data_IF_976041797599
#
_entry.id   IF_976041797599
#
_cell.length_a   1.000
_cell.length_b   1.000
_cell.length_c   1.000
_cell.angle_alpha   90.00
_cell.angle_beta   90.00
_cell.angle_gamma   90.00
#
_symmetry.space_group_name_H-M   'P 1'
#
loop_
_entity.id
_entity.type
_entity.pdbx_description
1 polymer ?
#
# COMPACT_ATOMS: atom_id res chain seq x y z
N UNK A 1 2.70 -7.70 -8.48
CA UNK A 1 3.12 -7.57 -10.04
C UNK A 1 2.15 -8.91 -10.35
N UNK A 2 2.16 -9.00 -11.95
CA UNK A 2 1.37 -10.06 -13.02
C UNK A 2 2.35 -10.22 -14.18
N UNK A 3 2.05 -11.40 -14.48
CA UNK A 3 2.60 -11.64 -15.75
C UNK A 3 1.67 -12.43 -17.00
N UNK A 4 1.77 -12.17 -18.55
CA UNK A 4 0.79 -12.70 -18.99
C UNK A 4 0.81 -14.01 -19.37
N UNK A 5 1.99 -14.79 -18.87
CA UNK A 5 2.40 -16.37 -19.10
C UNK A 5 2.48 -16.88 -17.72
N UNK A 6 2.75 -16.46 -16.40
CA UNK A 6 2.79 -16.77 -14.95
C UNK A 6 2.02 -16.62 -14.15
N UNK A 7 1.12 -15.29 -14.44
CA UNK A 7 0.02 -15.27 -13.60
C UNK A 7 0.81 -14.36 -12.48
N UNK A 8 0.12 -14.49 -11.33
CA UNK A 8 0.88 -13.90 -9.94
C UNK A 8 2.70 -14.24 -9.67
N UNK A 9 2.47 -15.00 -10.34
CA UNK A 9 4.32 -15.94 -10.08
C UNK A 9 5.31 -14.86 -11.01
N UNK A 10 6.09 -14.69 -10.24
CA UNK A 10 7.06 -13.49 -10.73
C UNK A 10 8.49 -14.32 -10.47
N UNK A 11 9.47 -14.30 -11.84
CA UNK A 11 10.63 -14.77 -11.42
C UNK A 11 11.40 -13.58 -11.32
N UNK A 12 12.74 -13.69 -10.25
CA UNK A 12 13.57 -12.34 -10.67
C UNK A 12 13.57 -12.19 -11.48
N UNK A 13 14.02 -12.69 -13.23
CA UNK A 13 14.20 -12.42 -13.79
C UNK A 13 13.49 -11.65 -14.53
N UNK A 14 11.93 -11.94 -14.67
CA UNK A 14 11.02 -11.30 -14.76
C UNK A 14 10.75 -9.96 -14.36
N UNK A 15 11.04 -9.67 -13.13
CA UNK A 15 11.62 -8.80 -12.31
C UNK A 15 11.94 -7.62 -12.98
N UNK A 16 13.69 -8.28 -12.95
CA UNK A 16 14.66 -7.51 -13.59
C UNK A 16 14.02 -6.55 -14.84
N UNK A 17 13.39 -7.61 -15.64
CA UNK A 17 13.12 -6.45 -16.99
C UNK A 17 12.28 -5.99 -17.11
N UNK A 18 11.31 -5.68 -16.37
CA UNK A 18 10.16 -4.67 -15.83
C UNK A 18 11.19 -3.65 -15.16
N UNK A 19 12.04 -3.59 -14.32
CA UNK A 19 13.09 -2.53 -13.92
C UNK A 19 13.73 -2.05 -14.97
N UNK A 20 14.47 -2.68 -15.71
CA UNK A 20 15.06 -2.15 -16.92
C UNK A 20 14.39 -1.50 -17.54
N UNK A 21 12.62 -1.91 -18.10
CA UNK A 21 11.95 -1.01 -19.04
C UNK A 21 11.45 0.45 -18.21
N UNK A 22 11.47 0.01 -16.89
CA UNK A 22 11.11 1.35 -16.01
C UNK A 22 12.01 2.72 -16.07
N UNK A 23 14.14 2.00 -16.04
CA UNK A 23 14.37 2.59 -15.91
C UNK A 23 14.97 3.51 -17.37
N UNK A 24 14.28 2.58 -18.45
CA UNK A 24 14.43 3.11 -19.91
C UNK A 24 13.80 3.89 -19.82
N UNK A 25 12.28 4.16 -19.97
CA UNK A 25 11.64 5.45 -19.76
C UNK A 25 11.48 6.30 -18.59
N UNK A 26 12.74 6.39 -18.28
CA UNK A 26 12.62 7.46 -17.00
C UNK A 26 11.58 7.21 -15.96
N UNK A 27 11.08 6.08 -15.51
CA UNK A 27 10.10 5.95 -14.27
C UNK A 27 11.38 5.62 -13.23
N UNK A 28 11.25 6.52 -12.43
CA UNK A 28 11.92 5.99 -10.97
C UNK A 28 10.74 6.12 -9.76
N UNK A 29 9.54 5.93 -9.81
CA UNK A 29 8.94 5.51 -8.91
C UNK A 29 7.36 4.41 -9.11
N UNK A 30 7.12 3.63 -8.08
CA UNK A 30 6.05 2.25 -8.69
C UNK A 30 5.05 2.65 -7.45
N UNK A 31 3.91 2.73 -7.46
CA UNK A 31 2.81 1.91 -6.53
C UNK A 31 2.52 0.43 -6.83
N UNK A 32 2.51 -0.05 -5.76
CA UNK A 32 2.22 -1.54 -5.21
C UNK A 32 0.67 -1.74 -5.25
N UNK A 33 -0.12 -1.62 -6.47
CA UNK A 33 -1.39 -1.90 -6.15
C UNK A 33 -1.65 -3.06 -6.51
N UNK A 34 -3.08 -3.92 -5.79
CA UNK A 34 -3.24 -3.03 -4.48
C UNK A 34 -2.87 -3.75 -3.62
N UNK A 35 -1.93 -4.52 -2.98
CA UNK A 35 -0.98 -5.28 -2.17
C UNK A 35 0.68 -5.81 -2.06
N UNK A 36 0.82 -5.54 -0.99
CA UNK A 36 2.62 -6.13 -0.84
C UNK A 36 2.98 -6.60 -1.73
N UNK A 37 4.01 -6.43 -2.35
CA UNK A 37 4.88 -7.80 -3.47
C UNK A 37 5.67 -8.60 -2.80
N UNK A 38 6.27 -9.34 -3.36
CA UNK A 38 7.66 -10.17 -2.91
C UNK A 38 8.48 -9.41 -2.28
N UNK A 39 9.16 -10.30 -1.96
CA UNK A 39 10.41 -9.73 -0.96
C UNK A 39 11.56 -9.21 -2.08
N UNK A 40 11.68 -9.85 -2.52
CA UNK A 40 12.52 -9.54 -3.73
C UNK A 40 12.36 -8.68 -5.02
N UNK A 41 10.99 -7.62 -5.14
CA UNK A 41 10.83 -6.64 -5.73
C UNK A 41 11.20 -6.03 -4.65
N UNK A 42 11.54 -5.19 -3.47
CA UNK A 42 11.87 -4.38 -2.81
C UNK A 42 13.71 -4.22 -2.49
N UNK A 43 14.05 -5.35 -2.49
CA UNK A 43 15.39 -5.45 -2.62
C UNK A 43 15.57 -4.77 -4.22
N UNK A 44 15.19 -5.10 -4.94
CA UNK A 44 15.21 -4.64 -6.40
C UNK A 44 15.09 -2.91 -6.66
N UNK A 45 14.10 -2.56 -5.89
CA UNK A 45 13.75 -1.33 -5.70
C UNK A 45 14.95 -0.26 -5.24
N UNK A 46 15.58 -1.34 -4.32
CA UNK A 46 16.97 -0.39 -3.49
C UNK A 46 17.85 -0.26 -4.73
N UNK A 47 18.12 -1.64 -5.59
CA UNK A 47 19.47 -2.07 -6.16
C UNK A 47 19.48 -0.58 -7.25
N UNK A 48 17.73 -0.82 -7.81
CA UNK A 48 17.60 0.21 -9.26
C UNK A 48 17.41 1.65 -9.00
N UNK A 49 16.93 1.88 -7.63
CA UNK A 49 16.91 3.32 -6.91
C UNK A 49 15.62 3.50 -7.56
N UNK A 50 14.60 2.92 -6.95
CA UNK A 50 13.08 2.97 -7.39
C UNK A 50 12.85 3.76 -6.11
N UNK A 51 11.56 4.46 -6.01
CA UNK A 51 11.18 5.10 -4.69
C UNK A 51 9.62 3.95 -4.85
N UNK A 52 9.45 3.26 -3.82
CA UNK A 52 8.21 2.46 -3.58
C UNK A 52 7.01 3.12 -2.62
N UNK A 53 5.79 3.33 -3.16
CA UNK A 53 4.33 3.28 -2.58
C UNK A 53 3.97 2.10 -2.91
N UNK A 54 3.67 1.68 -1.00
CA UNK A 54 3.46 0.73 -0.41
C UNK A 54 2.06 0.41 -0.32
N UNK A 55 1.16 -0.40 -0.42
CA UNK A 55 -0.07 -0.71 -0.40
C UNK A 55 -1.13 -1.71 0.64
N UNK A 56 -1.19 -1.47 1.51
CA UNK A 56 -2.11 -2.47 1.88
C UNK A 56 -3.24 -3.30 1.35
N UNK A 57 -2.94 -4.25 1.14
CA UNK A 57 -3.98 -5.18 0.55
C UNK A 57 -5.84 -4.98 1.18
N UNK A 58 -6.18 -4.45 1.36
CA UNK A 58 -7.47 -4.09 1.49
C UNK A 58 -8.06 -2.98 0.51
N UNK A 59 -9.25 -3.73 -0.57
CA UNK A 59 -9.70 -3.04 -1.38
C UNK A 59 -11.46 -3.64 -1.08
N UNK A 60 -12.20 -3.23 -1.33
CA UNK A 60 -13.82 -3.39 -1.21
C UNK A 60 -14.30 -2.91 -2.15
N UNK A 61 -14.43 -2.66 -3.27
CA UNK A 61 -15.07 -1.78 -4.31
C UNK A 61 -16.44 -1.75 -4.37
N UNK A 62 -17.22 -3.50 -4.59
CA UNK A 62 -18.46 -3.49 -4.42
C UNK A 62 -19.17 -2.40 -3.32
N UNK A 63 -18.75 -2.72 -2.24
CA UNK A 63 -19.23 -2.32 -1.44
C UNK A 63 -18.68 -0.91 -0.28
N UNK A 64 -18.10 -0.21 -1.24
CA UNK A 64 -17.57 1.10 -0.76
C UNK A 64 -18.78 2.39 -0.71
N UNK A 65 -19.93 2.03 -1.62
CA UNK A 65 -20.70 3.26 -1.79
C UNK A 65 -21.48 3.64 -0.60
N UNK A 66 -22.03 3.10 0.39
CA UNK A 66 -22.61 3.56 1.55
C UNK A 66 -21.66 3.52 2.73
N UNK A 67 -21.38 4.96 2.66
CA UNK A 67 -20.52 5.27 3.45
C UNK A 67 -21.32 5.75 5.00
N UNK A 68 -22.55 5.32 5.29
CA UNK A 68 -22.80 5.11 6.83
C UNK A 68 -22.16 4.11 7.36
N UNK A 69 -22.15 4.49 8.80
CA UNK A 69 -21.74 3.48 9.75
C UNK A 69 -22.31 1.98 9.53
N UNK A 70 -21.37 0.84 9.28
CA UNK A 70 -21.44 -0.93 8.71
C UNK A 70 -21.86 -0.29 7.59
N UNK A 71 -22.09 0.19 6.60
CA UNK A 71 -22.24 0.57 5.35
C UNK A 71 -21.24 0.38 4.03
N UNK A 72 -20.36 0.35 4.99
CA UNK A 72 -19.01 -0.10 3.85
C UNK A 72 -18.24 -1.21 5.15
N UNK A 73 -16.98 -1.64 4.32
CA UNK A 73 -16.18 -2.80 5.65
C UNK A 73 -15.13 -1.66 6.20
N UNK A 74 -15.24 -0.66 5.65
CA UNK A 74 -14.09 1.12 6.28
C UNK A 74 -14.78 1.50 7.16
N UNK A 75 -16.10 1.81 7.58
CA UNK A 75 -16.32 2.06 8.03
C UNK A 75 -17.71 1.09 8.97
N UNK A 76 -17.31 0.01 9.10
CA UNK A 76 -17.47 -0.87 9.96
C UNK A 76 -16.51 -1.49 10.73
N UNK A 77 -16.83 -1.34 12.15
CA UNK A 77 -16.05 -1.80 13.63
C UNK A 77 -15.71 -3.14 13.71
N UNK A 78 -16.79 -4.06 13.06
CA UNK A 78 -16.32 -5.28 13.34
C UNK A 78 -15.11 -6.28 12.30
N UNK A 79 -14.87 -5.24 11.27
CA UNK A 79 -14.00 -5.48 10.14
C UNK A 79 -12.40 -4.90 10.62
N UNK A 80 -12.43 -3.95 11.36
CA UNK A 80 -11.52 -3.02 12.37
C UNK A 80 -10.19 -4.12 12.12
N UNK A 81 -10.22 -5.34 12.86
CA UNK A 81 -9.13 -6.41 13.11
C UNK A 81 -8.67 -6.83 11.91
N UNK A 82 -9.02 -6.93 11.19
CA UNK A 82 -8.83 -7.23 9.77
C UNK A 82 -8.22 -5.92 8.83
N UNK A 83 -9.04 -4.54 9.34
CA UNK A 83 -7.89 -3.85 8.92
C UNK A 83 -6.51 -3.51 9.04
N UNK A 84 -6.49 -3.54 10.85
CA UNK A 84 -5.26 -3.34 11.07
C UNK A 84 -4.25 -4.49 11.20
N UNK A 85 -4.55 -5.78 10.77
CA UNK A 85 -3.84 -6.58 10.41
C UNK A 85 -3.10 -6.44 9.48
N UNK A 86 -3.74 -6.32 8.10
CA UNK A 86 -3.17 -6.16 7.15
C UNK A 86 -2.15 -5.21 7.21
N UNK A 87 -2.52 -3.44 7.02
CA UNK A 87 -1.08 -2.59 8.00
C UNK A 87 -0.40 -2.91 8.32
N UNK A 88 -0.43 -3.56 9.66
CA UNK A 88 0.40 -3.43 10.32
C UNK A 88 1.23 -4.93 9.58
N UNK A 89 0.65 -5.52 8.95
CA UNK A 89 1.88 -6.81 8.42
C UNK A 89 2.45 -6.19 7.07
N UNK A 90 2.13 -5.55 6.51
CA UNK A 90 2.39 -4.53 5.81
C UNK A 90 3.64 -3.44 5.92
N UNK A 91 3.42 -2.98 7.34
CA UNK A 91 4.67 -1.94 7.86
C UNK A 91 6.21 -2.86 8.30
N UNK A 92 5.43 -3.82 9.37
CA UNK A 92 6.48 -4.37 10.03
C UNK A 92 7.54 -4.73 8.90
N UNK A 93 7.06 -5.89 7.47
CA UNK A 93 7.46 -6.74 7.33
C UNK A 93 8.54 -5.47 6.00
N UNK A 94 7.65 -4.37 6.05
CA UNK A 94 8.39 -3.79 4.64
C UNK A 94 9.47 -2.30 5.17
N UNK A 95 8.82 -2.10 6.19
CA UNK A 95 9.58 -0.32 6.63
C UNK A 95 10.81 -0.32 7.15
N UNK A 96 11.86 -1.33 6.48
CA UNK A 96 13.12 -1.45 6.76
C UNK A 96 14.04 -1.06 5.24
N UNK A 97 12.83 -1.11 4.16
CA UNK A 97 13.56 -0.92 2.67
C UNK A 97 13.38 0.88 2.60
N UNK A 98 14.84 1.29 2.39
CA UNK A 98 15.35 2.21 2.21
C UNK A 98 14.40 2.77 0.59
N UNK A 99 14.37 2.42 -0.60
CA UNK A 99 13.52 2.34 -1.34
C UNK A 99 11.63 2.77 -1.01
N UNK A 100 11.08 2.60 -0.19
CA UNK A 100 10.09 3.14 0.43
C UNK A 100 9.94 4.43 0.63
N UNK A 101 8.75 5.11 0.85
CA UNK A 101 8.67 6.29 0.29
C UNK A 101 7.07 6.59 0.86
N UNK A 102 6.39 6.05 0.81
CA UNK A 102 4.87 6.51 1.11
C UNK A 102 4.22 4.83 1.29
N UNK A 103 3.47 5.51 2.29
CA UNK A 103 2.14 4.63 3.00
C UNK A 103 1.04 4.39 2.43
N UNK A 104 0.19 3.39 1.90
CA UNK A 104 -0.90 3.44 1.11
C UNK A 104 -1.70 2.25 2.38
N UNK A 105 -2.99 2.82 2.92
CA UNK A 105 -4.12 2.34 3.63
C UNK A 105 -4.87 1.39 2.38
N UNK A 106 -4.76 1.53 1.50
CA UNK A 106 -5.51 0.63 0.65
C UNK A 106 -6.37 1.26 -0.47
N UNK A 107 -7.02 0.72 -1.49
CA UNK A 107 -7.91 1.42 -2.64
C UNK A 107 -9.51 1.17 -2.40
N UNK A 108 -9.78 1.83 -2.75
CA UNK A 108 -11.43 1.63 -3.36
C UNK A 108 -12.01 1.26 -2.44
N UNK A 109 -12.09 1.01 -0.88
CA UNK A 109 -12.81 0.34 0.43
C UNK A 109 -14.01 1.51 1.21
N UNK A 110 -14.35 2.89 0.57
CA UNK A 110 -15.15 3.38 1.25
C UNK A 110 -13.87 3.94 2.32
N UNK A 111 -14.51 4.83 3.22
CA UNK A 111 -13.79 5.71 4.13
C UNK A 111 -14.55 5.87 5.68
N UNK A 112 -13.96 5.88 6.64
CA UNK A 112 -14.56 5.71 8.13
C UNK A 112 -13.61 5.50 9.21
N UNK A 113 -14.28 4.71 10.03
CA UNK A 113 -13.65 4.00 11.15
C UNK A 113 -12.44 3.66 11.27
N UNK A 114 -12.03 2.04 10.37
CA UNK A 114 -11.13 1.62 10.20
C UNK A 114 -9.68 1.96 9.58
N UNK A 115 -10.37 2.87 8.18
CA UNK A 115 -9.13 3.70 7.98
C UNK A 115 -8.51 4.65 8.69
N UNK A 116 -9.62 5.79 9.81
CA UNK A 116 -8.47 6.55 10.59
C UNK A 116 -7.63 5.73 11.69
N UNK A 117 -8.15 4.65 12.23
CA UNK A 117 -7.38 4.19 12.99
C UNK A 117 -6.18 2.88 12.39
N UNK A 118 -6.38 2.79 11.22
CA UNK A 118 -4.65 2.07 10.39
C UNK A 118 -4.18 4.08 10.24
N UNK A 119 -4.38 4.93 10.03
CA UNK A 119 -3.94 5.87 9.48
C UNK A 119 -3.05 6.51 11.10
N UNK A 120 -3.75 6.83 11.93
CA UNK A 120 -3.05 7.14 13.33
C UNK A 120 -2.02 5.90 13.80
N UNK A 121 -2.56 4.30 13.14
CA UNK A 121 -1.51 3.85 13.81
C UNK A 121 -0.11 3.69 12.47
N UNK A 122 -0.07 4.03 11.51
CA UNK A 122 1.05 3.75 10.74
C UNK A 122 1.70 5.19 10.97
N UNK A 123 1.03 6.65 11.19
CA UNK A 123 1.57 7.54 11.51
C UNK A 123 2.52 7.65 13.06
N UNK A 124 1.96 7.17 13.84
CA UNK A 124 2.57 7.10 14.99
C UNK A 124 3.64 5.77 15.31
N UNK A 125 3.43 4.82 14.38
CA UNK A 125 4.79 3.76 14.07
C UNK A 125 5.95 4.10 13.28
N UNK A 126 5.33 5.08 12.22
CA UNK A 126 6.70 5.49 11.55
C UNK A 126 7.37 6.43 11.60
N UNK A 127 6.49 7.51 13.11
CA UNK A 127 7.20 8.97 13.40
C UNK A 127 8.64 8.94 13.52
N UNK A 128 8.98 8.32 14.25
CA UNK A 128 10.64 7.78 14.39
C UNK A 128 11.51 7.19 13.42
N UNK A 129 11.18 6.54 12.92
CA UNK A 129 11.61 5.95 11.39
C UNK A 129 12.09 7.08 10.41
N UNK A 130 11.27 7.21 9.61
CA UNK A 130 11.05 7.98 8.78
C UNK A 130 10.10 9.39 8.56
N UNK A 131 8.90 8.83 9.25
CA UNK A 131 8.12 9.42 9.30
C UNK A 131 7.42 9.77 7.36
N UNK A 132 7.05 8.44 7.02
CA UNK A 132 6.88 8.34 5.83
C UNK A 132 5.23 9.08 5.47
N UNK A 133 4.95 10.20 4.37
CA UNK A 133 3.54 10.31 4.59
C UNK A 133 2.78 8.76 4.10
N UNK A 134 1.45 8.99 4.78
CA UNK A 134 0.32 8.15 4.55
C UNK A 134 -0.80 8.38 3.19
N UNK A 135 -0.84 8.13 2.35
CA UNK A 135 -2.06 8.17 1.47
C UNK A 135 -3.20 7.13 1.91
N UNK A 136 -4.81 7.57 1.69
CA UNK A 136 -5.79 6.93 1.12
C UNK A 136 -6.60 7.52 0.14
N UNK A 137 -6.46 6.82 -0.68
CA UNK A 137 -7.24 8.28 -1.90
C UNK A 137 -8.68 7.70 -1.99
N UNK A 138 -9.24 7.43 -1.11
CA UNK A 138 -10.66 7.68 -0.73
C UNK A 138 -11.05 8.29 0.49
N UNK A 139 -9.98 8.90 0.97
CA UNK A 139 -9.89 9.55 2.30
C UNK A 139 -10.35 11.15 1.98
N UNK A 140 -10.33 11.38 0.20
CA UNK A 140 -10.80 12.36 -0.55
C UNK A 140 -10.35 14.11 0.49
N UNK A 141 -11.22 14.57 1.25
CA UNK A 141 -10.91 16.12 1.86
C UNK A 141 -10.90 15.51 3.37
N UNK A 142 -10.94 14.35 3.82
CA UNK A 142 -10.88 14.09 5.33
C UNK A 142 -9.32 14.09 5.75
N UNK A 143 -9.35 13.88 7.22
CA UNK A 143 -7.52 13.91 7.81
C UNK A 143 -7.06 12.95 7.32
N UNK A 144 -7.16 11.82 6.84
CA UNK A 144 -6.36 10.31 7.01
C UNK A 144 -5.91 10.54 6.11
N UNK A 145 -5.17 11.24 5.32
CA UNK A 145 -4.51 11.48 4.30
C UNK A 145 -3.56 12.47 4.31
N UNK A 146 -2.27 12.43 4.27
CA UNK A 146 -0.98 13.30 4.22
C UNK A 146 -0.99 14.34 2.46
N UNK A 147 -1.90 13.27 1.73
CA UNK A 147 -1.46 13.97 0.10
C UNK A 147 -3.27 13.80 -0.64
#
# INVERSE_FOLDING_TARGET
EHNPATGHYMTEELMRNDFELMKQHNLNTVRLCHYPQDRRFYELCDEYGLYVYDEANIESHGMYYDLAKGGTLGNNPEWLKAHMDRTINMFERNKNYPSLTFWSLGKEAGNGYNFYQTYLWVKNADKDIMNRPVNYERAQWEWNSDM
#
